data_IF_529816828856
#
_entry.id   IF_529816828856
#
_cell.length_a   1.000
_cell.length_b   1.000
_cell.length_c   1.000
_cell.angle_alpha   90.00
_cell.angle_beta   90.00
_cell.angle_gamma   90.00
#
_symmetry.space_group_name_H-M   'P 1'
#
loop_
_entity.id
_entity.type
_entity.pdbx_description
1 polymer ?
#
# COMPACT_ATOMS: atom_id res chain seq x y z
N UNK A 1 -19.46 -17.39 18.09
CA UNK A 1 -18.38 -18.21 18.21
C UNK A 1 -18.00 -17.13 16.24
N UNK A 2 -17.54 -15.97 16.65
CA UNK A 2 -16.59 -14.97 15.87
C UNK A 2 -15.72 -14.54 15.33
N UNK A 3 -15.81 -15.17 14.11
CA UNK A 3 -14.55 -15.30 13.26
C UNK A 3 -13.74 -13.49 13.60
N UNK A 4 -12.53 -13.35 14.36
CA UNK A 4 -12.09 -12.14 13.88
C UNK A 4 -11.10 -12.87 13.00
N UNK A 5 -11.46 -11.48 11.82
CA UNK A 5 -10.19 -11.55 10.78
C UNK A 5 -9.14 -10.50 11.40
N UNK A 6 -8.38 -11.63 11.60
CA UNK A 6 -6.80 -11.35 11.78
C UNK A 6 -6.23 -10.41 10.55
N UNK A 7 -6.02 -8.76 10.93
CA UNK A 7 -5.73 -7.61 10.27
C UNK A 7 -3.89 -8.43 10.46
N UNK A 8 -3.66 -9.03 9.03
CA UNK A 8 -1.95 -9.01 8.98
C UNK A 8 -1.29 -8.11 9.48
N UNK A 9 -0.92 -7.33 9.74
CA UNK A 9 -0.33 -6.53 10.58
C UNK A 9 1.22 -6.77 10.11
N UNK A 10 1.48 -6.44 8.69
CA UNK A 10 2.77 -6.59 7.63
C UNK A 10 3.70 -5.80 8.14
N UNK A 11 5.06 -6.21 8.76
CA UNK A 11 5.98 -5.06 8.85
C UNK A 11 6.04 -4.30 8.06
N UNK A 12 6.41 -2.94 8.78
CA UNK A 12 7.21 -1.22 8.01
C UNK A 12 8.30 -2.11 7.62
N UNK A 13 7.78 -1.78 6.16
CA UNK A 13 8.93 -2.35 4.96
C UNK A 13 9.94 -1.40 4.47
N UNK A 14 10.57 -0.33 5.07
CA UNK A 14 11.90 0.94 5.15
C UNK A 14 10.81 2.01 4.49
N UNK A 15 11.64 2.89 3.70
CA UNK A 15 11.36 3.86 2.99
C UNK A 15 11.47 3.71 1.61
N UNK A 16 11.17 2.53 0.99
CA UNK A 16 11.52 2.14 -0.30
C UNK A 16 10.52 0.92 -0.67
N UNK A 17 9.50 1.33 -1.67
CA UNK A 17 8.79 0.37 -2.31
C UNK A 17 8.64 0.08 -3.50
N UNK A 18 8.86 -0.91 -4.08
CA UNK A 18 8.79 -1.47 -5.36
C UNK A 18 7.84 -2.00 -6.01
N UNK A 19 7.00 -1.18 -7.04
CA UNK A 19 5.56 -1.34 -7.11
C UNK A 19 6.00 -2.33 -8.26
N UNK A 20 5.59 -3.50 -9.01
CA UNK A 20 5.75 -3.95 -10.14
C UNK A 20 4.83 -3.48 -11.20
N UNK A 21 4.90 -3.95 -12.38
CA UNK A 21 3.67 -3.52 -13.47
C UNK A 21 2.59 -4.46 -13.31
N UNK A 22 1.21 -3.90 -12.93
CA UNK A 22 0.09 -4.04 -12.41
C UNK A 22 -0.15 -4.42 -11.32
N UNK A 23 0.57 -3.84 -10.53
CA UNK A 23 0.32 -3.62 -9.07
C UNK A 23 0.05 -2.60 -8.33
N UNK A 24 -0.50 -2.26 -7.41
CA UNK A 24 -0.79 -1.12 -6.80
C UNK A 24 -0.43 -1.14 -4.66
N UNK A 25 -0.45 -0.02 -4.64
CA UNK A 25 -0.11 0.01 -3.09
C UNK A 25 -1.11 1.15 -2.70
N UNK A 26 -1.45 1.21 -1.70
CA UNK A 26 -2.17 2.11 -0.53
C UNK A 26 -1.18 3.37 0.15
N UNK A 27 -1.17 4.33 0.15
CA UNK A 27 -0.87 5.60 0.96
C UNK A 27 -1.45 6.29 1.38
N UNK A 28 -1.03 6.37 2.75
CA UNK A 28 -2.25 7.44 3.96
C UNK A 28 -1.29 8.38 3.48
N UNK A 29 -1.87 9.99 3.38
CA UNK A 29 -0.97 11.30 4.01
C UNK A 29 -1.69 11.42 5.04
N UNK A 30 -1.15 11.79 6.33
CA UNK A 30 -1.32 11.53 7.54
C UNK A 30 -1.45 13.48 7.61
N UNK A 31 -0.76 14.40 6.47
CA UNK A 31 -1.47 15.80 6.66
C UNK A 31 -2.70 15.93 6.44
N UNK A 32 -3.36 15.06 5.04
CA UNK A 32 -4.37 15.60 4.51
C UNK A 32 -5.98 14.60 5.26
N UNK A 33 -5.15 13.34 5.56
CA UNK A 33 -5.85 11.79 6.25
C UNK A 33 -6.43 11.63 4.63
N UNK A 34 -5.62 11.94 3.38
CA UNK A 34 -6.02 11.40 2.55
C UNK A 34 -5.66 9.91 2.11
N UNK A 35 -5.89 8.53 1.71
CA UNK A 35 -5.93 7.57 1.19
C UNK A 35 -5.67 7.91 -0.08
N UNK A 36 -4.19 7.74 -0.85
CA UNK A 36 -4.38 7.73 -2.69
C UNK A 36 -4.02 6.26 -2.73
N UNK A 37 -3.85 5.64 -3.96
CA UNK A 37 -3.38 4.36 -5.08
C UNK A 37 -2.10 5.32 -5.59
N UNK A 38 -1.01 4.23 -5.52
CA UNK A 38 0.18 4.16 -6.39
C UNK A 38 0.21 3.30 -7.01
N UNK A 39 -0.06 3.57 -8.38
CA UNK A 39 0.59 2.15 -9.57
C UNK A 39 2.05 2.40 -9.62
N UNK A 40 2.26 0.98 -10.17
CA UNK A 40 3.42 0.39 -10.94
C UNK A 40 3.40 0.56 -12.25
N UNK A 41 4.45 0.61 -12.94
CA UNK A 41 6.30 0.04 -12.33
C UNK A 41 6.69 1.92 -12.08
N UNK A 42 6.87 1.48 -10.88
CA UNK A 42 7.31 2.74 -9.46
C UNK A 42 8.21 2.38 -8.62
N UNK A 43 9.04 2.97 -8.52
CA UNK A 43 9.62 3.07 -6.85
C UNK A 43 9.42 4.02 -6.12
N UNK A 44 8.41 3.67 -5.20
CA UNK A 44 7.58 4.48 -4.28
C UNK A 44 8.59 4.95 -3.09
N UNK A 45 9.32 6.01 -2.92
CA UNK A 45 10.00 6.21 -1.65
C UNK A 45 8.97 7.17 -0.92
N UNK A 46 8.71 6.30 -0.17
CA UNK A 46 7.54 6.98 1.47
C UNK A 46 8.27 8.06 2.46
N UNK A 47 7.88 9.22 2.09
CA UNK A 47 7.90 10.34 2.76
C UNK A 47 7.46 10.12 4.62
N UNK A 48 7.62 11.23 5.45
CA UNK A 48 8.20 10.77 6.57
C UNK A 48 6.53 11.27 6.89
N UNK A 49 5.35 11.94 6.28
CA UNK A 49 4.14 12.45 6.80
C UNK A 49 3.19 11.18 5.88
N UNK A 50 3.75 9.96 5.27
CA UNK A 50 3.31 9.25 4.75
C UNK A 50 3.30 7.55 5.20
N UNK A 51 2.38 6.64 5.54
CA UNK A 51 2.25 5.63 5.68
C UNK A 51 1.41 4.47 4.49
N UNK A 52 1.90 3.40 4.48
CA UNK A 52 1.51 2.40 3.16
C UNK A 52 0.93 1.53 4.29
N UNK A 53 -0.64 2.01 3.81
CA UNK A 53 -1.52 0.65 4.41
C UNK A 53 -1.63 -0.46 4.14
N UNK A 54 -1.56 -0.57 2.82
CA UNK A 54 -1.19 -1.74 1.76
C UNK A 54 -0.47 -1.74 1.05
N UNK A 55 -0.04 -2.96 1.36
CA UNK A 55 1.28 -3.29 0.36
C UNK A 55 1.04 -3.34 -0.83
N UNK A 56 2.30 -4.00 -1.98
CA UNK A 56 2.22 -4.06 -3.47
C UNK A 56 1.18 -5.39 -3.74
N UNK A 57 0.06 -5.27 -3.87
CA UNK A 57 -1.18 -5.78 -4.22
C UNK A 57 -1.33 -5.87 -6.51
N UNK A 58 -1.91 -7.42 -6.17
CA UNK A 58 -2.11 -7.65 -7.98
C UNK A 58 -3.53 -6.83 -8.56
N UNK A 59 -3.62 -5.66 -9.67
CA UNK A 59 -4.64 -5.57 -9.90
C UNK A 59 -5.52 -6.47 -10.34
N UNK A 60 -7.06 -6.48 -9.89
CA UNK A 60 -8.18 -7.25 -11.04
C UNK A 60 -8.12 -7.18 -11.98
N UNK A 61 -7.73 -8.27 -13.08
CA UNK A 61 -8.22 -8.59 -14.61
C UNK A 61 -9.31 -8.78 -15.14
N UNK A 62 -10.37 -7.71 -15.35
CA UNK A 62 -11.51 -8.47 -16.29
C UNK A 62 -10.95 -8.61 -17.51
N UNK A 63 -11.57 -10.18 -17.71
CA UNK A 63 -11.24 -10.26 -19.56
C UNK A 63 -12.37 -10.08 -20.54
#
# INVERSE_FOLDING_TARGET
>A
MSKATTMDKKSDSGPLYRIPPYYYIHVLDQNTNVTRLEIGPKTFIKQDNETVTIGPEKMITVP
#
